data_IF_661011449520
#
_entry.id   IF_661011449520
#
_cell.length_a   1.000
_cell.length_b   1.000
_cell.length_c   1.000
_cell.angle_alpha   90.00
_cell.angle_beta   90.00
_cell.angle_gamma   90.00
#
_symmetry.space_group_name_H-M   'P 1'
#
loop_
_entity.id
_entity.type
_entity.pdbx_description
1 polymer ?
#
# COMPACT_ATOMS: atom_id res chain seq x y z
N UNK A 1 -64.47 66.18 -46.99
CA UNK A 1 -64.21 67.12 -46.00
C UNK A 1 -63.94 66.07 -44.74
N UNK A 2 -63.72 67.50 -44.03
CA UNK A 2 -62.96 66.88 -42.46
C UNK A 2 -64.06 65.87 -41.64
N UNK A 3 -63.85 65.72 -40.72
CA UNK A 3 -62.75 65.69 -39.51
C UNK A 3 -62.50 64.49 -38.93
N UNK A 4 -61.39 64.50 -38.21
CA UNK A 4 -60.78 63.81 -36.75
C UNK A 4 -60.58 62.73 -36.83
N UNK A 5 -60.09 62.07 -35.56
CA UNK A 5 -59.48 62.72 -34.57
C UNK A 5 -57.52 62.23 -34.38
N UNK A 6 -57.16 62.93 -33.54
CA UNK A 6 -55.46 62.85 -33.54
C UNK A 6 -55.32 63.64 -32.13
N UNK A 7 -54.21 63.01 -31.40
CA UNK A 7 -52.99 61.79 -31.63
C UNK A 7 -52.11 61.34 -30.22
N UNK A 8 -51.54 60.18 -30.55
CA UNK A 8 -50.12 60.48 -29.57
C UNK A 8 -49.61 58.79 -29.39
N UNK A 9 -48.59 58.61 -30.51
CA UNK A 9 -47.40 58.69 -30.47
C UNK A 9 -45.98 58.67 -29.72
N UNK A 10 -45.82 57.57 -29.91
CA UNK A 10 -43.97 56.96 -29.80
C UNK A 10 -43.53 55.47 -30.32
N UNK A 11 -43.01 55.21 -31.27
CA UNK A 11 -42.09 55.94 -32.16
C UNK A 11 -40.47 56.18 -31.21
N UNK A 12 -39.98 56.75 -31.89
CA UNK A 12 -38.72 55.53 -33.34
C UNK A 12 -37.48 54.73 -32.45
N UNK A 13 -36.58 54.51 -32.76
CA UNK A 13 -35.95 54.12 -34.32
C UNK A 13 -34.88 52.33 -34.02
N UNK A 14 -34.53 51.37 -34.90
CA UNK A 14 -35.10 51.04 -36.41
C UNK A 14 -33.40 51.46 -36.95
N UNK A 15 -32.49 50.60 -37.37
CA UNK A 15 -32.02 50.41 -38.56
C UNK A 15 -30.24 51.12 -38.15
N UNK A 16 -29.50 50.96 -38.84
CA UNK A 16 -29.03 50.42 -40.04
C UNK A 16 -26.99 50.06 -39.41
N UNK A 17 -26.71 48.75 -40.14
CA UNK A 17 -24.64 48.73 -41.14
C UNK A 17 -24.06 48.30 -40.26
N UNK A 18 -23.26 47.74 -41.24
CA UNK A 18 -21.57 47.39 -41.01
C UNK A 18 -21.44 46.57 -41.19
N UNK A 19 -20.71 45.55 -42.34
CA UNK A 19 -19.91 44.35 -41.98
C UNK A 19 -18.30 44.69 -41.18
N UNK A 20 -18.13 44.10 -40.09
CA UNK A 20 -16.77 43.39 -39.89
C UNK A 20 -16.46 41.97 -39.38
N UNK A 21 -15.38 41.27 -39.17
CA UNK A 21 -15.18 40.32 -38.86
C UNK A 21 -14.40 40.54 -37.69
N UNK A 22 -14.58 39.85 -36.60
CA UNK A 22 -14.13 39.11 -35.60
C UNK A 22 -14.33 38.09 -34.39
N UNK A 23 -13.57 36.76 -34.61
CA UNK A 23 -13.78 35.80 -34.24
C UNK A 23 -13.57 36.00 -32.50
N UNK A 24 -14.36 35.58 -31.57
CA UNK A 24 -14.61 35.09 -30.49
C UNK A 24 -14.87 33.88 -30.10
N UNK A 25 -14.30 32.93 -29.84
CA UNK A 25 -14.48 31.56 -29.32
C UNK A 25 -14.61 31.46 -27.89
N UNK A 26 -16.09 30.35 -27.77
CA UNK A 26 -15.48 28.90 -27.25
C UNK A 26 -17.22 28.07 -26.94
N UNK A 27 -17.15 26.90 -27.63
CA UNK A 27 -18.69 26.34 -27.73
C UNK A 27 -19.54 25.83 -27.08
N UNK A 28 -20.69 25.63 -26.97
CA UNK A 28 -21.64 24.71 -26.37
C UNK A 28 -21.44 23.70 -27.42
N UNK A 29 -20.88 22.48 -27.40
CA UNK A 29 -20.67 21.26 -28.55
C UNK A 29 -21.18 20.33 -27.57
N UNK A 30 -22.34 19.90 -27.56
CA UNK A 30 -23.11 18.41 -27.33
C UNK A 30 -21.83 17.25 -27.94
N UNK A 31 -21.30 16.30 -26.74
CA UNK A 31 -20.98 15.34 -27.17
C UNK A 31 -21.24 14.07 -25.86
N UNK A 32 -21.33 13.04 -27.05
CA UNK A 32 -22.14 11.73 -26.34
C UNK A 32 -21.03 11.24 -25.91
N UNK A 33 -20.48 10.78 -24.68
CA UNK A 33 -19.67 10.21 -24.07
C UNK A 33 -20.35 8.75 -23.81
N UNK A 34 -19.90 7.88 -24.11
CA UNK A 34 -20.56 6.42 -24.28
C UNK A 34 -19.80 5.89 -22.41
N UNK A 35 -21.32 6.06 -21.84
CA UNK A 35 -21.35 5.37 -20.64
C UNK A 35 -20.48 3.89 -20.43
N UNK A 36 -19.30 3.66 -20.49
CA UNK A 36 -18.65 2.50 -19.69
C UNK A 36 -18.40 2.83 -18.41
N UNK A 37 -19.74 2.52 -17.77
CA UNK A 37 -19.70 1.94 -16.21
C UNK A 37 -18.97 1.09 -16.09
N UNK A 38 -17.72 1.50 -15.34
CA UNK A 38 -16.90 0.55 -14.65
C UNK A 38 -17.42 0.41 -13.42
N UNK A 39 -18.37 -0.86 -13.60
CA UNK A 39 -19.30 -1.85 -12.24
C UNK A 39 -18.07 -1.94 -11.02
N UNK A 40 -17.88 -0.97 -10.00
CA UNK A 40 -17.18 -1.76 -9.09
C UNK A 40 -17.26 -2.77 -8.58
N UNK A 41 -17.01 -4.05 -8.98
CA UNK A 41 -17.38 -5.12 -8.31
C UNK A 41 -16.62 -5.69 -7.58
N UNK A 42 -15.41 -4.86 -7.01
CA UNK A 42 -13.76 -4.80 -6.18
C UNK A 42 -14.51 -4.66 -4.37
N UNK A 43 -15.15 -6.05 -3.71
CA UNK A 43 -15.76 -6.16 -2.93
C UNK A 43 -14.99 -7.12 -1.63
N UNK A 44 -14.18 -6.42 -0.84
CA UNK A 44 -13.45 -6.61 0.67
C UNK A 44 -12.52 -7.87 0.45
N UNK A 45 -11.26 -7.39 0.52
CA UNK A 45 -10.10 -8.32 0.59
C UNK A 45 -9.51 -8.13 1.69
N UNK A 46 -10.02 -9.55 2.56
CA UNK A 46 -9.68 -9.76 4.15
C UNK A 46 -7.92 -10.38 4.08
N UNK A 47 -7.24 -9.67 4.30
CA UNK A 47 -5.85 -10.21 4.71
C UNK A 47 -5.62 -10.73 5.88
N UNK A 48 -4.80 -12.21 6.14
CA UNK A 48 -5.13 -13.33 6.92
C UNK A 48 -4.15 -13.46 8.28
N UNK A 49 -4.98 -13.56 9.21
CA UNK A 49 -4.18 -13.30 10.16
C UNK A 49 -4.32 -15.02 10.77
N UNK A 50 -2.81 -15.10 11.36
CA UNK A 50 -2.40 -16.09 12.29
C UNK A 50 -3.11 -16.57 13.24
N UNK A 51 -3.96 -17.61 14.05
CA UNK A 51 -4.36 -17.89 15.12
C UNK A 51 -3.00 -18.69 15.76
N UNK A 52 -2.13 -18.02 16.83
CA UNK A 52 -1.55 -19.00 17.18
C UNK A 52 -2.06 -20.24 17.84
N UNK A 53 -1.42 -21.37 17.91
CA UNK A 53 -2.06 -22.52 19.21
C UNK A 53 -1.55 -21.83 20.79
N UNK A 54 -2.48 -22.30 20.74
CA UNK A 54 -2.07 -22.08 22.72
C UNK A 54 -1.55 -22.78 22.91
N UNK A 55 -0.41 -21.87 24.37
CA UNK A 55 0.99 -22.44 24.83
C UNK A 55 0.79 -23.90 25.15
N UNK A 56 1.22 -25.13 24.86
CA UNK A 56 1.82 -26.18 25.20
C UNK A 56 2.98 -26.07 26.07
N UNK A 57 2.24 -26.45 27.34
CA UNK A 57 3.60 -26.54 28.14
C UNK A 57 4.89 -27.48 28.00
N UNK A 58 5.77 -26.91 27.57
CA UNK A 58 7.04 -27.67 26.83
C UNK A 58 8.18 -27.44 28.66
N UNK A 59 7.75 -28.67 28.99
CA UNK A 59 8.60 -28.95 30.24
C UNK A 59 10.41 -29.40 29.26
N UNK A 60 10.47 -28.50 29.10
CA UNK A 60 12.34 -28.70 28.61
C UNK A 60 13.52 -28.04 28.80
N UNK A 61 14.97 -28.20 28.69
CA UNK A 61 15.46 -27.82 29.50
C UNK A 61 16.18 -26.74 28.55
N UNK A 62 16.77 -25.33 29.22
CA UNK A 62 17.31 -24.23 29.30
C UNK A 62 18.54 -24.62 28.28
N UNK A 63 18.32 -24.37 26.98
CA UNK A 63 19.75 -24.23 26.21
C UNK A 63 20.39 -22.21 26.59
N UNK A 64 21.71 -22.03 26.34
CA UNK A 64 22.37 -20.95 26.66
C UNK A 64 22.03 -20.49 25.13
N UNK A 65 20.65 -19.34 24.95
CA UNK A 65 21.06 -18.56 24.50
C UNK A 65 20.87 -17.12 24.61
N UNK A 66 22.28 -16.58 24.58
CA UNK A 66 22.57 -15.16 24.20
C UNK A 66 21.49 -14.51 23.70
N UNK A 67 20.55 -13.27 24.32
CA UNK A 67 19.91 -12.86 23.98
C UNK A 67 19.98 -12.16 22.90
N UNK A 68 19.05 -11.97 21.77
CA UNK A 68 19.30 -11.20 20.71
C UNK A 68 20.05 -9.18 20.92
N UNK A 69 20.72 -8.80 20.67
CA UNK A 69 20.75 -7.44 21.21
C UNK A 69 20.14 -6.84 20.07
N UNK A 70 19.06 -6.18 20.35
CA UNK A 70 18.76 -5.07 19.41
C UNK A 70 19.38 -3.78 19.24
N UNK A 71 20.15 -3.81 18.00
CA UNK A 71 20.70 -2.66 17.78
C UNK A 71 20.27 -1.28 17.51
N UNK A 72 20.95 0.06 17.56
CA UNK A 72 19.99 0.75 17.53
C UNK A 72 19.55 1.46 15.85
N UNK A 73 18.64 1.87 15.78
CA UNK A 73 18.00 2.46 14.13
C UNK A 73 19.40 2.96 14.08
N UNK A 74 19.76 2.97 12.58
CA UNK A 74 20.61 3.45 11.37
C UNK A 74 20.06 3.87 10.32
N UNK A 75 18.68 3.81 10.18
CA UNK A 75 17.50 4.41 9.00
C UNK A 75 17.79 5.70 8.49
N UNK A 76 17.44 6.23 7.28
CA UNK A 76 17.05 6.99 6.75
C UNK A 76 16.00 6.93 5.87
N UNK A 77 14.98 7.87 5.81
CA UNK A 77 13.89 8.18 5.23
C UNK A 77 13.95 9.60 3.76
N UNK A 78 13.08 8.91 3.03
CA UNK A 78 11.91 9.99 2.20
C UNK A 78 10.55 9.89 2.03
N UNK A 79 10.29 11.04 2.10
CA UNK A 79 8.79 11.16 2.13
C UNK A 79 8.38 11.16 0.28
N UNK A 80 7.65 10.51 0.05
CA UNK A 80 7.13 9.94 -1.44
C UNK A 80 6.24 10.34 -2.06
N UNK A 81 5.15 10.49 -0.58
CA UNK A 81 3.68 10.98 -1.08
C UNK A 81 3.24 11.47 0.50
N UNK A 82 2.74 12.86 0.51
CA UNK A 82 2.44 13.16 1.74
C UNK A 82 0.94 12.78 1.84
N UNK A 83 -0.11 12.88 1.08
CA UNK A 83 -1.62 12.33 1.02
C UNK A 83 -1.97 11.43 -0.61
N UNK A 84 -2.13 10.33 -0.10
CA UNK A 84 -1.90 9.54 0.88
C UNK A 84 -0.36 9.23 1.58
N UNK A 85 -0.03 9.21 2.71
CA UNK A 85 1.00 9.26 3.39
C UNK A 85 2.30 7.73 2.85
N UNK A 86 3.01 8.03 1.84
CA UNK A 86 3.69 6.99 1.76
C UNK A 86 5.24 7.43 2.18
N UNK A 87 6.30 6.89 2.89
CA UNK A 87 7.22 6.91 3.08
C UNK A 87 8.72 5.83 2.72
N UNK A 88 9.64 5.93 1.76
CA UNK A 88 10.51 5.08 2.07
C UNK A 88 11.19 5.51 2.59
N UNK A 89 11.94 3.67 3.68
CA UNK A 89 13.09 3.80 4.47
C UNK A 89 13.85 2.85 4.37
N UNK A 90 15.41 3.63 4.00
CA UNK A 90 16.46 2.77 3.99
C UNK A 90 16.73 2.23 4.78
N UNK A 91 17.63 1.00 4.95
CA UNK A 91 18.65 0.42 5.98
C UNK A 91 17.38 0.17 7.12
N UNK A 92 16.40 -0.14 7.12
CA UNK A 92 15.13 -0.30 8.18
C UNK A 92 15.72 -1.80 9.21
N UNK A 93 15.98 -2.53 8.33
CA UNK A 93 16.59 -4.02 8.91
C UNK A 93 18.21 -4.09 8.95
N UNK A 94 18.53 -4.84 9.64
CA UNK A 94 19.88 -5.07 9.61
C UNK A 94 19.92 -6.24 9.01
N UNK A 95 21.12 -6.48 9.27
CA UNK A 95 21.61 -7.90 8.04
C UNK A 95 21.39 -9.12 9.01
N UNK A 96 22.18 -9.09 10.76
CA UNK A 96 22.22 -9.44 11.34
C UNK A 96 20.37 -10.10 11.84
N UNK A 97 19.94 -9.17 11.75
CA UNK A 97 18.05 -9.18 12.37
C UNK A 97 17.86 -10.21 11.08
N UNK A 98 18.04 -9.78 9.67
CA UNK A 98 17.45 -10.71 8.77
C UNK A 98 17.78 -11.48 8.31
N UNK A 99 18.74 -12.08 8.79
CA UNK A 99 19.48 -13.35 9.16
C UNK A 99 18.96 -14.42 10.18
N UNK A 100 18.59 -14.03 10.90
CA UNK A 100 17.79 -14.64 12.33
C UNK A 100 16.42 -14.86 12.22
N UNK A 101 15.76 -13.14 11.55
CA UNK A 101 14.26 -13.77 10.96
C UNK A 101 13.97 -14.86 10.01
N UNK A 102 14.70 -15.02 8.82
CA UNK A 102 14.68 -15.75 8.61
C UNK A 102 15.04 -17.44 8.55
N UNK A 103 15.90 -17.77 9.50
CA UNK A 103 16.25 -18.60 10.00
C UNK A 103 14.74 -19.10 11.00
N UNK A 104 14.01 -17.97 11.79
CA UNK A 104 13.03 -17.93 12.34
C UNK A 104 12.12 -18.99 11.70
N UNK A 105 12.29 -18.17 10.29
CA UNK A 105 11.09 -18.46 9.39
C UNK A 105 10.84 -19.64 8.43
N UNK A 106 11.77 -20.20 8.48
CA UNK A 106 12.18 -21.37 7.32
C UNK A 106 11.50 -22.71 7.60
N UNK A 107 11.32 -22.90 9.26
CA UNK A 107 10.57 -24.17 9.33
C UNK A 107 9.03 -23.82 9.48
N UNK A 108 8.39 -22.65 8.70
CA UNK A 108 6.76 -21.84 9.61
C UNK A 108 6.44 -21.23 7.93
N UNK A 109 7.41 -21.84 6.86
CA UNK A 109 7.07 -21.73 5.72
C UNK A 109 5.91 -22.43 5.07
N UNK A 110 4.51 -21.97 4.47
CA UNK A 110 3.57 -22.62 3.59
C UNK A 110 3.03 -22.05 2.79
N UNK A 111 2.23 -22.61 1.62
CA UNK A 111 1.37 -21.91 1.12
C UNK A 111 0.21 -20.60 1.23
N UNK A 112 0.52 -19.41 0.82
CA UNK A 112 -0.35 -18.40 1.08
C UNK A 112 -1.66 -18.59 1.04
N UNK A 113 -2.52 -18.51 2.11
CA UNK A 113 -3.91 -18.43 1.56
C UNK A 113 -4.33 -16.67 1.61
N UNK A 114 -5.33 -16.72 1.30
CA UNK A 114 -6.03 -15.05 1.19
C UNK A 114 -7.55 -15.36 2.12
N UNK A 115 -7.69 -14.52 2.82
CA UNK A 115 -9.35 -14.61 3.64
C UNK A 115 -10.03 -14.18 2.87
N UNK A 116 -11.60 -14.62 2.85
CA UNK A 116 -12.62 -13.76 2.02
C UNK A 116 -13.76 -14.31 2.86
N UNK A 117 -14.33 -13.41 3.09
CA UNK A 117 -15.22 -13.28 4.12
C UNK A 117 -15.75 -14.13 5.81
N UNK A 118 -13.95 -13.75 5.84
CA UNK A 118 -13.40 -14.26 7.21
C UNK A 118 -12.72 -15.58 7.16
N UNK A 119 -13.24 -16.46 6.08
CA UNK A 119 -12.71 -17.83 5.79
C UNK A 119 -11.47 -17.65 5.27
N UNK A 120 -10.08 -18.88 5.50
CA UNK A 120 -8.99 -18.81 4.50
C UNK A 120 -9.69 -19.73 2.68
N UNK A 121 -8.71 -19.22 2.16
CA UNK A 121 -9.44 -19.43 0.47
C UNK A 121 -8.07 -19.52 -0.26
N UNK A 122 -7.91 -20.83 -0.75
CA UNK A 122 -7.21 -21.06 -2.30
C UNK A 122 -7.09 -19.59 -2.76
N UNK A 123 -6.52 -18.52 -3.59
CA UNK A 123 -7.28 -17.85 -4.61
C UNK A 123 -6.04 -17.89 -5.87
N UNK A 124 -5.89 -17.53 -6.99
CA UNK A 124 -5.22 -16.97 -7.89
C UNK A 124 -4.13 -16.10 -7.70
N UNK A 125 -5.13 -15.02 -6.76
CA UNK A 125 -4.93 -13.92 -6.46
C UNK A 125 -3.59 -13.71 -5.94
N UNK A 126 -2.81 -14.80 -4.85
CA UNK A 126 -1.58 -14.97 -4.13
C UNK A 126 -1.03 -16.34 -4.53
N UNK A 127 0.36 -16.02 -5.47
CA UNK A 127 0.77 -17.22 -5.67
C UNK A 127 2.10 -17.81 -4.63
N UNK A 128 2.48 -16.88 -3.68
CA UNK A 128 3.44 -16.78 -2.73
C UNK A 128 3.54 -17.65 -1.50
N UNK A 129 4.83 -18.20 -1.53
CA UNK A 129 4.49 -18.99 0.14
C UNK A 129 4.71 -17.39 1.54
N UNK A 130 3.61 -17.90 2.65
CA UNK A 130 4.13 -17.07 3.93
C UNK A 130 4.21 -18.22 5.32
N UNK A 131 5.15 -17.46 6.19
CA UNK A 131 5.11 -17.61 7.51
C UNK A 131 4.91 -15.99 8.10
N UNK A 132 4.11 -16.87 9.53
CA UNK A 132 3.66 -15.92 10.80
C UNK A 132 4.55 -15.97 11.94
N UNK A 133 5.91 -14.81 11.97
CA UNK A 133 6.87 -15.02 12.94
C UNK A 133 6.35 -15.07 14.81
N UNK A 134 6.48 -15.91 15.48
CA UNK A 134 6.17 -15.09 16.61
C UNK A 134 6.63 -14.25 17.39
N UNK A 135 5.63 -13.21 18.02
CA UNK A 135 5.29 -11.58 18.65
C UNK A 135 6.73 -12.10 20.52
N UNK A 136 7.32 -13.60 20.42
CA UNK A 136 7.99 -14.12 22.01
C UNK A 136 9.67 -13.76 21.51
N UNK A 137 9.60 -13.78 19.76
CA UNK A 137 10.99 -13.90 19.85
C UNK A 137 11.84 -12.80 20.00
N UNK A 138 13.16 -12.90 20.02
CA UNK A 138 14.29 -11.58 20.21
C UNK A 138 14.30 -10.75 18.86
N UNK A 139 14.28 -10.82 18.00
CA UNK A 139 15.01 -10.55 17.04
C UNK A 139 13.35 -9.33 16.40
N UNK A 140 12.24 -10.20 16.28
CA UNK A 140 10.69 -9.72 15.90
C UNK A 140 10.89 -8.69 17.25
N UNK A 141 11.14 -8.70 18.06
CA UNK A 141 10.50 -7.43 19.14
C UNK A 141 11.34 -5.93 18.92
N UNK A 142 12.76 -6.35 18.29
CA UNK A 142 13.57 -5.03 17.99
C UNK A 142 13.02 -4.37 16.85
N UNK A 143 12.87 -5.22 15.97
CA UNK A 143 12.22 -4.72 14.76
C UNK A 143 10.33 -3.99 15.14
N UNK A 144 9.63 -4.84 15.79
CA UNK A 144 8.64 -4.23 15.75
C UNK A 144 8.28 -3.07 17.23
N UNK A 145 9.40 -3.04 18.09
CA UNK A 145 9.68 -1.98 18.73
C UNK A 145 10.63 -0.72 18.07
N UNK A 146 11.35 -1.12 16.82
CA UNK A 146 11.96 -0.15 15.44
C UNK A 146 10.47 0.55 15.00
N UNK A 147 9.38 -0.22 14.24
CA UNK A 147 8.30 0.24 13.99
C UNK A 147 7.27 1.04 14.84
N UNK A 148 7.47 0.55 15.95
CA UNK A 148 6.27 0.90 17.09
C UNK A 148 7.16 3.05 17.50
N UNK A 149 8.75 2.59 17.39
CA UNK A 149 9.06 4.14 17.70
C UNK A 149 9.30 5.17 16.25
N UNK A 150 9.03 4.51 15.13
CA UNK A 150 8.74 5.10 14.16
C UNK A 150 7.60 5.77 13.91
N UNK A 151 6.42 4.88 14.40
CA UNK A 151 5.16 5.14 14.32
C UNK A 151 4.51 6.38 15.33
N UNK A 152 5.67 6.56 16.24
CA UNK A 152 5.48 7.45 17.55
C UNK A 152 3.94 7.66 17.79
N UNK A 153 3.43 8.93 18.09
CA UNK A 153 2.29 9.41 18.75
C UNK A 153 1.13 8.95 17.84
N UNK A 154 1.51 8.11 16.67
CA UNK A 154 0.24 7.41 15.66
C UNK A 154 0.05 5.61 16.40
N UNK A 155 0.02 5.64 17.20
CA UNK A 155 0.17 4.27 17.89
C UNK A 155 -0.39 4.52 19.72
N UNK A 156 -1.72 4.34 20.00
CA UNK A 156 -2.29 4.59 21.66
C UNK A 156 -1.47 3.36 22.48
N UNK A 157 -1.96 3.28 23.69
CA UNK A 157 -1.40 2.64 24.52
C UNK A 157 -2.08 1.14 24.50
N UNK A 158 -3.53 1.42 23.73
CA UNK A 158 -4.32 0.42 23.69
C UNK A 158 -3.94 -0.58 21.96
N UNK A 159 -2.97 0.37 21.41
CA UNK A 159 -2.75 -0.31 19.90
C UNK A 159 -1.88 -1.08 20.30
N UNK A 160 -2.00 -2.34 19.26
CA UNK A 160 -0.33 -3.57 18.70
C UNK A 160 0.09 -3.68 17.72
N UNK A 161 1.68 -3.55 17.44
CA UNK A 161 1.83 -3.61 15.96
C UNK A 161 2.09 -5.20 15.42
N UNK A 162 0.81 -6.00 15.70
CA UNK A 162 0.59 -7.03 15.05
C UNK A 162 1.60 -8.00 15.33
N UNK A 163 1.69 -9.86 14.76
CA UNK A 163 2.70 -10.66 14.27
C UNK A 163 3.32 -10.20 13.25
N UNK A 164 4.33 -9.85 12.77
CA UNK A 164 4.65 -9.83 11.47
C UNK A 164 4.44 -11.29 10.39
N UNK A 165 4.04 -11.41 9.28
CA UNK A 165 4.40 -11.94 8.09
C UNK A 165 5.56 -12.06 7.27
N UNK A 166 6.46 -13.00 7.20
CA UNK A 166 7.37 -12.85 6.22
C UNK A 166 6.64 -13.56 5.15
N UNK A 167 6.82 -13.54 3.82
CA UNK A 167 6.17 -13.44 2.52
C UNK A 167 7.42 -13.77 1.36
N UNK A 168 7.28 -14.97 0.70
CA UNK A 168 8.78 -15.04 -0.15
C UNK A 168 8.20 -15.46 -1.28
N UNK A 169 8.49 -15.20 -2.48
CA UNK A 169 8.12 -15.04 -3.78
C UNK A 169 9.17 -15.37 -4.60
N UNK A 170 8.84 -16.43 -5.98
CA UNK A 170 9.81 -17.06 -6.70
C UNK A 170 9.38 -16.37 -8.26
N UNK A 171 10.53 -16.57 -9.21
CA UNK A 171 9.72 -16.58 -10.22
C UNK A 171 8.36 -16.77 -10.50
N UNK A 172 7.75 -15.73 -11.27
CA UNK A 172 6.48 -15.94 -11.62
C UNK A 172 5.68 -15.61 -10.59
N UNK A 173 5.92 -15.91 -9.17
CA UNK A 173 4.68 -15.68 -8.48
C UNK A 173 4.41 -13.97 -8.02
N UNK A 174 3.16 -13.89 -7.64
CA UNK A 174 2.63 -12.23 -7.50
C UNK A 174 1.77 -12.26 -6.27
N UNK A 175 1.13 -10.97 -5.97
CA UNK A 175 -0.04 -10.88 -5.41
C UNK A 175 -0.99 -9.84 -5.78
N UNK A 176 -1.92 -10.20 -6.12
CA UNK A 176 -2.98 -9.41 -7.10
C UNK A 176 -3.04 -7.66 -6.36
N UNK A 177 -3.84 -6.83 -6.76
CA UNK A 177 -3.73 -5.55 -6.36
C UNK A 177 -4.91 -5.63 -5.13
N UNK A 178 -5.10 -5.19 -4.00
CA UNK A 178 -5.55 -4.48 -2.61
C UNK A 178 -5.05 -4.10 -1.49
N UNK A 179 -6.38 -3.50 -1.08
CA UNK A 179 -5.71 -3.21 0.20
C UNK A 179 -5.04 -3.89 1.71
N UNK A 180 -4.59 -3.43 2.74
CA UNK A 180 -3.83 -4.11 3.77
C UNK A 180 -5.09 -3.67 4.26
N UNK A 181 -5.95 -2.94 4.48
CA UNK A 181 -7.33 -2.58 5.48
C UNK A 181 -7.86 -3.57 5.58
N UNK A 182 -9.37 -3.27 6.08
CA UNK A 182 -10.03 -4.26 6.50
C UNK A 182 -11.84 -3.18 6.12
N UNK A 183 -12.33 -3.83 5.19
CA UNK A 183 -13.74 -2.24 5.40
C UNK A 183 -14.96 -2.77 6.65
N UNK A 184 -14.38 -3.92 7.17
CA UNK A 184 -15.30 -4.22 8.57
C UNK A 184 -14.11 -4.54 9.63
N UNK A 185 -13.96 -3.75 10.34
CA UNK A 185 -12.98 -3.97 11.24
C UNK A 185 -13.00 -5.74 12.18
N UNK A 186 -11.72 -6.23 12.29
CA UNK A 186 -11.55 -7.86 12.30
C UNK A 186 -11.99 -8.10 14.13
N UNK A 187 -12.59 -9.27 14.50
CA UNK A 187 -12.98 -8.85 15.94
C UNK A 187 -11.30 -9.72 16.85
N UNK A 188 -11.47 -8.86 17.73
CA UNK A 188 -9.41 -9.08 18.23
C UNK A 188 -10.04 -10.66 19.19
N UNK A 189 -8.58 -11.44 18.49
CA UNK A 189 -8.55 -12.91 18.91
C UNK A 189 -8.06 -12.88 20.20
N UNK A 190 -8.28 -11.90 21.02
CA UNK A 190 -7.62 -12.09 22.85
C UNK A 190 -8.71 -12.68 23.52
N UNK A 191 -10.08 -12.62 23.23
CA UNK A 191 -11.17 -12.79 24.01
C UNK A 191 -11.76 -11.55 24.46
N UNK A 192 -11.36 -10.31 23.98
CA UNK A 192 -12.07 -8.99 24.70
C UNK A 192 -13.36 -8.90 23.56
N UNK A 193 -13.98 -7.69 24.11
CA UNK A 193 -15.16 -7.01 23.01
C UNK A 193 -14.56 -6.32 22.59
N UNK A 194 -13.53 -6.78 21.70
CA UNK A 194 -12.95 -5.19 20.87
C UNK A 194 -12.74 -5.77 19.47
N UNK A 195 -13.22 -4.90 18.22
CA UNK A 195 -12.68 -4.71 16.89
C UNK A 195 -11.16 -4.59 16.57
N UNK A 196 -10.69 -4.67 15.90
CA UNK A 196 -9.22 -3.74 14.88
C UNK A 196 -9.22 -3.80 13.69
N UNK A 197 -9.27 -2.59 13.30
CA UNK A 197 -8.58 -2.15 12.02
C UNK A 197 -7.26 -2.11 11.79
N UNK A 198 -6.55 -2.30 10.65
CA UNK A 198 -4.70 -1.95 10.28
C UNK A 198 -4.84 -0.56 10.18
N UNK A 199 -4.41 0.25 11.02
CA UNK A 199 -4.22 1.54 10.60
C UNK A 199 -2.97 2.45 9.86
N UNK A 200 -1.67 1.29 9.52
CA UNK A 200 -0.94 1.86 8.81
C UNK A 200 -0.08 0.37 8.41
N UNK A 201 0.64 -0.30 7.30
CA UNK A 201 1.79 -1.28 7.10
C UNK A 201 3.23 -0.80 7.24
N UNK A 202 4.12 -1.89 7.14
CA UNK A 202 5.38 -1.73 6.73
C UNK A 202 5.75 -2.97 5.75
N UNK A 203 6.01 -2.54 4.72
CA UNK A 203 6.67 -3.45 3.69
C UNK A 203 8.24 -3.70 3.54
N UNK A 204 8.88 -4.61 4.41
CA UNK A 204 10.12 -4.29 4.85
C UNK A 204 10.76 -5.62 4.12
N UNK A 205 12.38 -5.11 2.80
CA UNK A 205 12.81 -6.87 2.16
C UNK A 205 13.83 -7.32 2.98
N UNK A 206 13.62 -8.44 2.74
CA UNK A 206 14.99 -9.41 3.27
C UNK A 206 15.91 -10.14 2.52
N UNK A 207 15.23 -10.67 1.41
CA UNK A 207 16.11 -10.40 0.13
C UNK A 207 15.43 -10.39 -1.16
N UNK A 208 15.96 -9.64 -2.03
CA UNK A 208 15.86 -9.47 -3.38
C UNK A 208 16.62 -10.31 -3.90
N UNK A 209 17.03 -11.15 -4.45
CA UNK A 209 17.94 -12.12 -5.53
C UNK A 209 17.28 -12.62 -6.62
N UNK A 210 16.62 -11.18 -7.54
CA UNK A 210 15.65 -11.24 -8.33
C UNK A 210 15.64 -10.49 -9.29
N UNK A 211 14.72 -10.41 -10.68
CA UNK A 211 14.86 -9.57 -11.45
C UNK A 211 13.16 -8.83 -11.18
N UNK A 212 12.66 -7.50 -11.36
CA UNK A 212 11.40 -6.64 -11.56
C UNK A 212 11.11 -7.04 -9.93
N UNK A 213 9.84 -7.81 -9.67
CA UNK A 213 9.22 -7.88 -8.41
C UNK A 213 9.03 -6.90 -7.63
N UNK A 214 8.36 -5.64 -8.32
CA UNK A 214 8.45 -4.54 -7.49
C UNK A 214 7.06 -4.60 -6.17
N UNK A 215 7.02 -3.54 -5.63
CA UNK A 215 5.65 -3.56 -4.96
C UNK A 215 5.35 -2.09 -5.46
N UNK A 216 3.95 -2.22 -6.01
CA UNK A 216 3.05 -1.24 -6.93
C UNK A 216 2.13 -0.55 -6.41
N UNK A 217 1.57 0.76 -6.72
CA UNK A 217 0.75 1.60 -6.05
C UNK A 217 0.32 2.52 -7.05
N UNK A 218 -0.58 2.22 -7.71
CA UNK A 218 -1.25 3.02 -9.11
C UNK A 218 -2.13 4.20 -8.32
N UNK A 219 -2.24 4.71 -7.16
CA UNK A 219 -2.94 5.94 -7.25
C UNK A 219 -2.23 6.78 -5.99
N UNK A 220 -0.96 6.71 -5.71
CA UNK A 220 -0.02 7.50 -5.15
C UNK A 220 1.38 8.18 -6.12
N UNK A 221 0.93 9.15 -6.18
CA UNK A 221 1.80 10.15 -7.28
C UNK A 221 2.70 10.44 -6.34
N UNK A 222 4.24 10.55 -7.18
CA UNK A 222 5.43 11.08 -6.63
C UNK A 222 5.40 12.54 -7.28
N UNK A 223 6.65 13.17 -6.10
CA UNK A 223 6.89 14.43 -6.64
C UNK A 223 7.49 14.68 -8.05
N UNK A 224 6.56 15.76 -8.87
CA UNK A 224 6.86 15.80 -10.26
C UNK A 224 8.48 15.77 -10.73
N UNK A 225 9.00 15.12 -11.22
CA UNK A 225 10.37 15.44 -12.31
C UNK A 225 11.20 15.67 -11.24
N UNK A 226 11.83 14.67 -10.54
CA UNK A 226 13.37 14.47 -10.06
C UNK A 226 14.42 13.92 -11.34
N UNK A 227 15.65 14.89 -11.82
CA UNK A 227 16.31 13.88 -12.67
C UNK A 227 16.88 12.61 -12.31
N UNK A 228 16.52 11.78 -13.05
CA UNK A 228 17.12 10.68 -12.48
C UNK A 228 15.93 9.65 -12.29
N UNK A 229 14.96 9.68 -11.49
CA UNK A 229 13.68 8.92 -11.79
C UNK A 229 12.64 8.95 -13.18
N UNK A 230 12.37 9.92 -13.47
CA UNK A 230 11.56 10.48 -15.07
C UNK A 230 12.67 9.40 -16.29
N UNK A 231 13.04 8.41 -16.03
CA UNK A 231 13.05 6.94 -17.05
C UNK A 231 12.20 5.99 -16.88
N UNK A 232 11.29 6.29 -17.29
CA UNK A 232 10.30 5.08 -17.99
C UNK A 232 11.20 3.80 -17.83
N UNK A 233 10.68 3.16 -17.60
CA UNK A 233 12.28 2.02 -17.88
C UNK A 233 11.96 0.90 -19.01
N UNK A 234 11.57 1.17 -20.07
CA UNK A 234 10.50 1.17 -20.93
C UNK A 234 11.05 -0.95 -21.22
N UNK A 235 9.56 -1.27 -21.43
CA UNK A 235 9.05 -2.31 -21.27
C UNK A 235 10.10 -3.09 -22.32
N UNK A 236 10.98 -4.06 -21.91
CA UNK A 236 12.02 -4.72 -22.53
C UNK A 236 12.86 -5.91 -21.29
N UNK A 237 11.77 -7.17 -21.40
CA UNK A 237 12.54 -8.39 -21.01
C UNK A 237 12.62 -8.45 -19.15
N UNK A 238 12.82 -9.40 -18.43
CA UNK A 238 12.81 -9.79 -16.69
C UNK A 238 14.42 -8.92 -16.43
N UNK A 239 14.48 -7.75 -15.77
CA UNK A 239 15.49 -6.91 -15.91
C UNK A 239 16.54 -7.23 -14.71
N UNK A 240 17.77 -7.97 -14.62
CA UNK A 240 18.65 -7.53 -13.43
C UNK A 240 18.81 -6.40 -13.38
N UNK A 241 18.70 -5.82 -12.07
CA UNK A 241 18.32 -4.56 -11.07
C UNK A 241 20.58 -4.54 -10.82
N UNK A 242 20.61 -2.57 -11.43
CA UNK A 242 21.59 -2.03 -10.79
C UNK A 242 21.97 -1.13 -9.96
N UNK A 243 23.07 -1.14 -9.02
CA UNK A 243 23.09 0.14 -8.10
C UNK A 243 23.27 1.22 -8.99
N UNK A 244 23.21 1.30 -9.85
CA UNK A 244 22.77 2.82 -10.75
C UNK A 244 21.17 3.12 -10.77
N UNK A 245 20.31 1.83 -10.89
CA UNK A 245 19.21 2.73 -10.77
C UNK A 245 18.06 2.95 -9.84
N UNK A 246 17.24 3.67 -9.92
CA UNK A 246 16.81 4.05 -8.78
C UNK A 246 15.80 3.52 -8.50
N UNK A 247 15.31 4.02 -6.49
CA UNK A 247 15.06 3.16 -5.75
C UNK A 247 13.47 3.03 -6.07
N UNK A 248 12.82 3.90 -7.20
CA UNK A 248 11.43 3.87 -7.51
C UNK A 248 11.61 4.48 -8.53
N UNK A 249 10.23 4.07 -9.88
CA UNK A 249 9.96 4.61 -10.77
C UNK A 249 8.40 5.07 -10.67
N UNK A 250 8.31 5.92 -12.01
CA UNK A 250 7.03 6.09 -12.49
C UNK A 250 6.32 4.23 -13.54
N UNK A 251 5.25 3.83 -12.55
CA UNK A 251 4.81 2.90 -13.48
C UNK A 251 3.86 3.43 -14.94
N UNK A 252 3.80 2.08 -15.72
CA UNK A 252 3.88 2.76 -17.05
C UNK A 252 2.09 2.55 -17.83
N UNK A 253 1.18 1.92 -16.36
CA UNK A 253 -0.18 2.22 -16.07
C UNK A 253 -0.54 3.76 -14.69
N UNK A 254 0.49 4.37 -14.89
CA UNK A 254 0.36 5.35 -13.80
C UNK A 254 1.01 4.70 -12.31
N UNK A 255 1.12 5.85 -11.54
CA UNK A 255 1.35 5.30 -9.85
C UNK A 255 2.71 4.97 -10.07
N UNK A 256 3.44 4.56 -8.79
CA UNK A 256 4.96 4.52 -8.70
C UNK A 256 4.99 2.85 -8.30
N UNK A 257 6.07 2.49 -9.23
CA UNK A 257 6.82 0.92 -8.47
C UNK A 257 8.43 0.75 -7.84
N UNK A 258 7.94 0.16 -6.81
CA UNK A 258 8.75 0.45 -5.89
C UNK A 258 10.17 -0.94 -6.22
N UNK A 259 11.43 -0.75 -6.40
CA UNK A 259 12.52 -1.91 -6.44
C UNK A 259 12.55 -2.31 -5.48
N UNK A 260 12.73 -3.68 -5.20
CA UNK A 260 13.16 -4.68 -3.55
C UNK A 260 14.71 -4.06 -2.99
N UNK A 261 15.02 -3.68 -2.09
CA UNK A 261 16.38 -3.91 -1.91
C UNK A 261 16.66 -4.56 -1.11
N UNK A 262 17.42 -5.26 -0.25
CA UNK A 262 17.60 -5.86 0.94
C UNK A 262 18.05 -4.74 2.03
N UNK A 263 17.13 -4.96 2.91
CA UNK A 263 17.61 -4.15 4.39
C UNK A 263 16.51 -2.91 3.81
N UNK A 264 15.86 -2.44 3.34
CA UNK A 264 14.61 -1.45 3.07
C UNK A 264 13.34 -1.83 3.25
N UNK A 265 12.37 -0.43 4.00
CA UNK A 265 11.26 -0.72 4.00
C UNK A 265 10.23 0.45 3.15
N UNK A 266 9.24 0.43 2.78
CA UNK A 266 7.86 0.99 2.50
C UNK A 266 7.24 1.09 4.03
N UNK A 267 6.83 2.34 3.96
CA UNK A 267 5.73 2.35 5.09
C UNK A 267 4.92 3.41 4.34
N UNK A 268 3.19 3.30 4.76
CA UNK A 268 1.79 3.59 4.28
C UNK A 268 0.81 3.71 5.50
N UNK A 269 0.28 4.61 5.74
CA UNK A 269 -0.83 5.04 6.72
C UNK A 269 -2.30 4.36 5.78
N UNK A 270 -2.70 3.41 5.97
CA UNK A 270 -4.32 2.40 5.81
C UNK A 270 -5.51 3.28 5.48
N UNK A 271 -5.30 4.01 6.80
CA UNK A 271 -6.83 4.06 7.13
C UNK A 271 -6.64 6.23 7.95
N UNK A 272 -8.00 6.79 6.80
CA UNK A 272 -8.45 8.18 7.40
C UNK A 272 -8.48 8.70 8.44
N UNK A 273 -8.01 9.64 9.36
CA UNK A 273 -8.35 9.84 10.80
C UNK A 273 -9.66 9.71 11.43
N UNK A 274 -11.20 9.46 10.01
CA UNK A 274 -12.68 8.62 10.72
C UNK A 274 -12.48 7.54 10.91
N UNK A 275 -11.08 6.62 10.64
CA UNK A 275 -11.30 5.20 10.87
C UNK A 275 -11.47 4.14 9.70
N UNK A 276 -11.89 5.30 8.28
CA UNK A 276 -12.49 4.49 7.07
C UNK A 276 -11.13 4.39 6.44
N UNK A 277 -11.03 3.11 5.49
CA UNK A 277 -10.02 2.69 4.70
C UNK A 277 -9.45 4.35 3.95
N UNK A 278 -8.07 4.28 3.22
CA UNK A 278 -7.70 5.03 2.62
C UNK A 278 -7.89 4.40 1.20
N UNK A 279 -8.50 4.31 0.07
CA UNK A 279 -8.74 3.67 -0.84
C UNK A 279 -7.32 3.75 -2.03
N UNK A 280 -6.95 4.65 -1.70
CA UNK A 280 -5.16 5.45 -2.74
C UNK A 280 -4.27 4.53 -2.33
N UNK A 281 -4.31 3.99 -1.03
CA UNK A 281 -2.95 2.83 -0.46
C UNK A 281 -3.53 1.34 -1.37
N UNK A 282 -4.52 1.15 -2.29
CA UNK A 282 -4.61 0.09 -3.14
C UNK A 282 -3.28 -0.21 -3.74
N UNK A 283 -2.74 -1.28 -3.88
CA UNK A 283 -1.12 -1.99 -3.91
C UNK A 283 -1.25 -3.25 -4.42
N UNK A 284 0.07 -3.31 -5.36
CA UNK A 284 0.10 -5.06 -5.70
C UNK A 284 1.54 -5.05 -5.60
N UNK A 285 1.81 -6.34 -5.16
CA UNK A 285 3.54 -7.26 -5.87
C UNK A 285 3.58 -7.57 -7.05
N UNK A 286 4.27 -7.13 -7.99
CA UNK A 286 4.70 -7.60 -9.45
C UNK A 286 4.74 -8.56 -9.51
N UNK A 287 4.92 -9.35 -10.64
CA UNK A 287 5.91 -10.46 -10.57
C UNK A 287 7.06 -10.38 -10.60
N UNK A 288 7.88 -11.85 -10.16
CA UNK A 288 9.32 -11.93 -9.74
C UNK A 288 9.73 -12.49 -11.43
N UNK A 289 10.42 -11.63 -11.89
CA UNK A 289 10.76 -12.39 -13.10
C UNK A 289 11.58 -13.95 -12.84
N UNK A 290 13.12 -13.72 -12.69
CA UNK A 290 14.17 -15.02 -12.11
C UNK A 290 14.26 -14.65 -10.75
N UNK A 291 14.34 -15.83 -10.39
CA UNK A 291 15.38 -15.58 -9.06
C UNK A 291 14.25 -15.69 -7.87
N UNK A 292 14.40 -14.85 -6.67
CA UNK A 292 13.01 -15.08 -5.32
C UNK A 292 13.32 -13.85 -4.99
N UNK A 293 12.38 -13.50 -4.36
CA UNK A 293 12.61 -12.11 -3.24
C UNK A 293 11.31 -12.48 -2.06
N UNK A 294 12.10 -12.28 -0.77
CA UNK A 294 11.57 -12.26 0.15
C UNK A 294 11.41 -10.91 1.42
N UNK A 295 10.14 -11.05 1.46
CA UNK A 295 9.91 -9.31 2.34
C UNK A 295 8.93 -9.83 3.62
N UNK A 296 8.77 -8.69 4.29
CA UNK A 296 8.17 -8.98 5.87
C UNK A 296 6.93 -7.71 5.92
N UNK A 297 5.65 -7.97 6.15
CA UNK A 297 4.43 -7.26 6.70
C UNK A 297 4.50 -7.17 8.03
N UNK A 298 4.56 -5.56 9.00
CA UNK A 298 4.32 -5.35 9.58
C UNK A 298 3.06 -4.68 10.03
N UNK A 299 1.29 -5.06 10.24
CA UNK A 299 0.49 -4.38 10.42
C UNK A 299 0.19 -3.68 11.80
N UNK A 300 0.48 -2.74 11.91
CA UNK A 300 0.16 -1.94 13.23
C UNK A 300 -1.67 -1.68 13.43
N UNK A 301 -1.79 -2.34 14.15
CA UNK A 301 -3.63 -2.32 14.64
C UNK A 301 -3.94 -1.59 15.55
N UNK A 302 -5.10 -0.66 15.29
CA UNK A 302 -5.98 -0.06 15.98
C UNK A 302 -7.27 -0.45 16.04
N UNK A 303 -7.04 -0.72 17.71
CA UNK A 303 -8.34 -1.33 18.50
C UNK A 303 -9.47 0.23 18.75
N UNK A 304 -10.54 -0.88 18.38
CA UNK A 304 -11.91 -0.45 18.86
C UNK A 304 -12.94 -1.62 19.65
N UNK A 305 -13.79 -0.70 20.12
CA UNK A 305 -14.88 -1.61 21.09
C UNK A 305 -15.76 -1.99 20.62
N UNK A 306 -15.97 -3.35 20.48
CA UNK A 306 -17.20 -4.17 20.08
C UNK A 306 -18.42 -4.01 20.66
N UNK A 307 -19.48 -2.88 19.83
CA UNK A 307 -20.64 -2.32 20.26
C UNK A 307 -21.58 -3.71 20.43
#
# INVERSE_FOLDING_TARGET
MAFSSIVRVASLIAAAGGVLLLALTIPYALHLEPSLELISFVTHFPVPDFPFPAPLKSTSPSPDTTAFVCAPPAYHTEIISLDPLLIYIHDFLHSDEIDSLLTTAEPLFKPSTVTKYGRKVDTPDRTSSSAGLPLRDSTVRCVLARARAFMGTMMRDADEMGPPQLIRYTAGQYFNIHHDWYDTPQRAYDGSRRTFNRIASFFAILQANCTDGETYFPYVIGPQARVGHNKAVGNAEPRAWKNSDPTWREHEEGGLAFRPIKGNALFWVNLHSNGTGDERTLHAGLPVGEGWKTAMNIWPRQFYPLD
#
